data_IF_065424454054
#
_entry.id   IF_065424454054
#
_cell.length_a   1.000
_cell.length_b   1.000
_cell.length_c   1.000
_cell.angle_alpha   90.00
_cell.angle_beta   90.00
_cell.angle_gamma   90.00
#
_symmetry.space_group_name_H-M   'P 1'
#
loop_
_entity.id
_entity.type
_entity.pdbx_description
1 polymer ?
#
# COMPACT_ATOMS: atom_id res chain seq x y z
N UNK A 1 63.16 -1.68 -18.95
CA UNK A 1 62.61 -2.75 -17.40
C UNK A 1 61.66 -2.60 -16.29
N UNK A 2 60.50 -3.01 -16.56
CA UNK A 2 59.34 -3.00 -15.85
C UNK A 2 59.44 -3.82 -14.73
N UNK A 3 59.48 -3.83 -13.48
CA UNK A 3 59.55 -4.50 -12.29
C UNK A 3 58.33 -4.75 -12.25
N UNK A 4 58.20 -6.23 -11.82
CA UNK A 4 57.32 -7.41 -11.43
C UNK A 4 56.43 -6.70 -10.70
N UNK A 5 56.90 -5.69 -9.45
CA UNK A 5 55.70 -5.10 -8.51
C UNK A 5 55.02 -3.99 -9.56
N UNK A 6 55.12 -3.73 -10.59
CA UNK A 6 53.39 -3.13 -11.20
C UNK A 6 52.51 -3.79 -11.66
N UNK A 7 52.76 -5.43 -11.99
CA UNK A 7 51.92 -6.08 -12.68
C UNK A 7 51.22 -6.68 -11.54
N UNK A 8 51.75 -7.24 -10.02
CA UNK A 8 50.89 -7.29 -9.14
C UNK A 8 50.09 -6.53 -8.40
N UNK A 9 50.35 -5.17 -8.56
CA UNK A 9 49.04 -4.18 -8.53
C UNK A 9 47.93 -4.05 -9.06
N UNK A 10 48.10 -4.03 -10.92
CA UNK A 10 47.29 -3.90 -11.82
C UNK A 10 46.36 -5.33 -11.83
N UNK A 11 46.49 -6.01 -11.25
CA UNK A 11 46.11 -7.24 -11.32
C UNK A 11 45.32 -7.39 -10.00
N UNK A 12 45.36 -6.96 -9.05
CA UNK A 12 44.31 -7.44 -7.93
C UNK A 12 43.26 -6.02 -8.16
N UNK A 13 43.73 -4.66 -8.17
CA UNK A 13 42.53 -3.51 -8.77
C UNK A 13 41.33 -4.28 -9.59
N UNK A 14 42.19 -4.82 -10.56
CA UNK A 14 41.20 -5.47 -11.71
C UNK A 14 40.36 -6.84 -11.36
N UNK A 15 40.63 -7.74 -10.46
CA UNK A 15 40.00 -9.33 -10.02
C UNK A 15 39.46 -8.30 -8.52
N UNK A 16 39.51 -7.45 -8.11
CA UNK A 16 38.78 -7.02 -7.00
C UNK A 16 37.28 -6.15 -7.55
N UNK A 17 37.80 -5.39 -8.20
CA UNK A 17 36.29 -4.42 -9.44
C UNK A 17 35.79 -5.57 -10.22
N UNK A 18 36.26 -6.54 -10.89
CA UNK A 18 35.05 -7.50 -11.16
C UNK A 18 34.94 -8.53 -10.07
N UNK A 19 35.45 -8.98 -8.73
CA UNK A 19 34.65 -9.65 -7.80
C UNK A 19 33.04 -8.85 -7.12
N UNK A 20 33.84 -7.29 -7.64
CA UNK A 20 32.61 -6.27 -7.31
C UNK A 20 31.28 -6.01 -7.85
N UNK A 21 31.82 -5.97 -9.52
CA UNK A 21 31.19 -6.35 -10.71
C UNK A 21 30.05 -7.71 -10.82
N UNK A 22 30.54 -9.08 -10.53
CA UNK A 22 29.95 -10.09 -10.59
C UNK A 22 29.09 -9.91 -9.33
N UNK A 23 29.62 -9.86 -7.96
CA UNK A 23 28.86 -9.80 -6.75
C UNK A 23 27.37 -8.41 -6.82
N UNK A 24 27.94 -7.39 -7.82
CA UNK A 24 26.47 -6.35 -7.83
C UNK A 24 25.30 -7.20 -8.92
N UNK A 25 26.41 -7.17 -9.72
CA UNK A 25 25.62 -8.77 -10.80
C UNK A 25 24.72 -9.89 -10.09
N UNK A 26 25.15 -10.97 -9.17
CA UNK A 26 24.35 -11.33 -8.55
C UNK A 26 22.94 -10.78 -7.60
N UNK A 27 23.48 -10.15 -7.32
CA UNK A 27 22.54 -9.26 -5.94
C UNK A 27 21.69 -8.35 -6.86
N UNK A 28 22.01 -8.11 -7.78
CA UNK A 28 20.88 -6.79 -8.99
C UNK A 28 20.15 -8.42 -9.97
N UNK A 29 20.00 -9.14 -9.74
CA UNK A 29 19.30 -10.67 -10.26
C UNK A 29 19.20 -11.66 -9.19
N UNK A 30 18.95 -10.95 -8.16
CA UNK A 30 18.06 -12.11 -6.66
C UNK A 30 18.96 -12.95 -6.52
N UNK A 31 19.99 -13.38 -7.06
CA UNK A 31 20.87 -14.50 -6.52
C UNK A 31 21.40 -14.10 -5.22
N UNK A 32 21.72 -13.08 -4.91
CA UNK A 32 21.91 -12.82 -3.54
C UNK A 32 21.33 -11.85 -2.67
N UNK A 33 21.33 -11.99 -1.65
CA UNK A 33 20.41 -11.04 -0.52
C UNK A 33 20.99 -10.09 -0.40
N UNK A 34 20.46 -8.51 -0.37
CA UNK A 34 20.80 -7.16 -0.87
C UNK A 34 20.48 -6.10 -1.76
N UNK A 35 19.85 -6.16 -1.98
CA UNK A 35 19.58 -5.52 -3.52
C UNK A 35 18.64 -4.18 -3.13
N UNK A 36 17.65 -4.46 -2.12
CA UNK A 36 17.04 -3.13 -1.42
C UNK A 36 18.18 -2.20 -0.86
N UNK A 37 18.72 -3.18 -0.40
CA UNK A 37 19.74 -1.85 0.79
C UNK A 37 21.09 -1.30 -0.78
N UNK A 38 21.22 -2.08 -1.75
CA UNK A 38 22.23 -1.88 -2.24
C UNK A 38 21.73 -0.53 -2.96
N UNK A 39 20.43 -0.64 -3.51
CA UNK A 39 19.96 0.28 -4.46
C UNK A 39 19.48 2.28 -3.26
N UNK A 40 19.09 1.59 -2.47
CA UNK A 40 19.20 3.03 -1.69
C UNK A 40 20.08 3.44 -1.63
N UNK A 41 21.25 2.21 -1.09
CA UNK A 41 22.79 3.18 -1.23
C UNK A 41 23.60 3.51 -2.45
N UNK A 42 22.96 3.31 -3.53
CA UNK A 42 23.20 3.89 -4.98
C UNK A 42 22.11 5.30 -5.17
N UNK A 43 20.69 5.11 -4.27
CA UNK A 43 19.79 6.67 -4.72
C UNK A 43 19.26 6.40 -5.62
N UNK A 44 18.83 4.67 -5.82
CA UNK A 44 17.85 4.56 -7.00
C UNK A 44 16.39 4.37 -6.38
N UNK A 45 16.09 4.56 -5.36
CA UNK A 45 14.74 5.42 -4.53
C UNK A 45 14.26 5.95 -5.02
N UNK A 46 14.91 7.26 -5.84
CA UNK A 46 13.71 8.41 -6.49
C UNK A 46 13.78 9.48 -5.19
N UNK A 47 13.81 10.46 -5.62
CA UNK A 47 12.63 11.67 -4.54
C UNK A 47 11.60 11.57 -4.05
N UNK A 48 10.55 12.15 -2.90
CA UNK A 48 9.89 12.74 -2.92
C UNK A 48 9.24 13.62 -4.07
N UNK A 49 8.05 13.73 -4.76
CA UNK A 49 7.87 15.06 -5.25
C UNK A 49 7.07 15.96 -4.18
N UNK A 50 6.96 17.32 -4.54
CA UNK A 50 6.85 18.41 -3.33
C UNK A 50 5.17 18.23 -3.54
N UNK A 51 4.64 18.40 -2.23
CA UNK A 51 3.01 17.85 -2.51
C UNK A 51 2.41 19.25 -2.85
N UNK A 52 1.53 18.96 -3.86
CA UNK A 52 0.18 20.33 -3.96
C UNK A 52 0.17 21.12 -2.94
N UNK A 53 -0.16 22.23 -3.52
CA UNK A 53 -0.02 24.02 -2.69
C UNK A 53 -1.87 23.35 -2.17
N UNK A 54 -2.56 24.12 -1.26
CA UNK A 54 -3.70 24.01 -0.63
C UNK A 54 -4.08 22.61 -0.07
N UNK A 55 -3.55 22.50 1.43
CA UNK A 55 -4.24 21.39 2.04
C UNK A 55 -5.49 21.69 2.19
N UNK A 56 -6.35 20.49 2.18
CA UNK A 56 -8.06 20.90 3.29
C UNK A 56 -7.45 20.24 4.53
N UNK A 57 -8.45 20.56 5.78
CA UNK A 57 -8.83 20.49 6.46
C UNK A 57 -9.30 18.99 7.02
N UNK A 58 -8.35 18.31 7.57
CA UNK A 58 -9.00 17.01 7.95
C UNK A 58 -9.63 16.71 9.39
N UNK A 59 -11.08 16.46 9.16
CA UNK A 59 -11.74 15.99 9.96
C UNK A 59 -11.21 14.61 10.70
N UNK A 60 -11.12 14.40 12.06
CA UNK A 60 -11.36 13.33 12.40
C UNK A 60 -12.65 12.85 13.67
N UNK A 61 -12.30 11.58 13.64
CA UNK A 61 -13.80 10.64 13.91
C UNK A 61 -13.21 9.34 14.79
N UNK A 62 -12.93 10.36 16.09
CA UNK A 62 -12.90 8.80 17.17
C UNK A 62 -14.18 8.18 17.87
N UNK A 63 -13.58 7.09 18.10
CA UNK A 63 -14.94 5.83 18.56
C UNK A 63 -14.32 4.66 19.55
N UNK A 64 -14.93 4.58 20.10
CA UNK A 64 -14.72 2.87 20.96
C UNK A 64 -15.28 2.01 19.79
N UNK A 65 -13.95 1.16 19.75
CA UNK A 65 -14.31 -0.05 18.70
C UNK A 65 -14.68 -1.56 19.25
N UNK A 66 -16.06 -2.28 19.26
CA UNK A 66 -16.39 -2.96 19.56
C UNK A 66 -15.68 -4.87 19.27
N UNK A 67 -15.44 -4.22 17.26
CA UNK A 67 -14.66 -5.25 16.99
C UNK A 67 -13.25 -5.19 17.26
N UNK A 68 -12.38 -4.19 17.24
CA UNK A 68 -11.10 -4.08 18.05
C UNK A 68 -10.66 -4.29 19.26
N UNK A 69 -12.07 -3.92 20.03
CA UNK A 69 -11.64 -4.04 21.81
C UNK A 69 -10.74 -2.69 22.36
N UNK A 70 -10.92 -1.15 21.65
CA UNK A 70 -9.94 -0.51 21.98
C UNK A 70 -10.27 0.99 21.16
N UNK A 71 -10.28 2.32 21.69
CA UNK A 71 -9.95 2.94 20.67
C UNK A 71 -9.67 3.54 19.36
N UNK A 72 -10.19 3.91 18.79
CA UNK A 72 -9.66 3.88 17.02
C UNK A 72 -10.15 5.50 17.00
N UNK A 73 -9.30 6.10 15.27
CA UNK A 73 -9.80 7.48 14.75
C UNK A 73 -9.84 6.68 13.33
N UNK A 74 -10.91 7.33 12.86
CA UNK A 74 -10.83 7.67 11.61
C UNK A 74 -10.18 9.10 11.04
N UNK A 75 -9.48 9.48 10.04
CA UNK A 75 -8.80 10.73 9.51
C UNK A 75 -9.87 10.81 8.40
N UNK A 76 -10.40 12.03 8.18
CA UNK A 76 -11.11 12.29 6.94
C UNK A 76 -11.05 13.07 6.38
N UNK A 77 -10.05 12.67 5.11
CA UNK A 77 -9.71 14.27 3.79
C UNK A 77 -11.19 14.45 2.29
N UNK A 78 -11.58 15.60 2.83
CA UNK A 78 -12.78 15.86 2.02
C UNK A 78 -12.22 15.72 0.62
N UNK A 79 -12.84 16.28 -0.53
CA UNK A 79 -12.35 16.47 -1.99
C UNK A 79 -12.09 18.10 -2.09
N UNK A 80 -12.56 18.25 -1.02
CA UNK A 80 -12.82 20.18 -1.04
C UNK A 80 -12.42 20.42 0.24
N UNK A 81 -12.40 21.78 1.07
CA UNK A 81 -12.13 21.94 2.13
C UNK A 81 -13.89 22.28 2.63
N UNK A 82 -14.18 22.15 4.21
CA UNK A 82 -15.45 22.37 4.14
C UNK A 82 -16.49 21.44 3.63
N UNK A 83 -16.50 20.26 2.87
CA UNK A 83 -17.01 20.09 1.70
C UNK A 83 -17.59 18.30 2.72
N UNK A 84 -19.27 18.69 2.86
CA UNK A 84 -19.47 17.31 3.87
C UNK A 84 -19.24 15.93 2.81
N UNK A 85 -19.74 15.31 3.58
CA UNK A 85 -19.61 13.17 3.38
C UNK A 85 -20.84 13.37 2.37
N UNK A 86 -22.24 13.94 2.57
CA UNK A 86 -23.05 14.27 2.07
C UNK A 86 -23.06 13.65 1.02
N UNK A 87 -23.56 12.60 -0.36
CA UNK A 87 -23.23 12.26 -1.30
C UNK A 87 -22.27 11.77 -2.19
N UNK A 88 -21.56 12.09 -1.33
CA UNK A 88 -19.46 11.32 -1.49
C UNK A 88 -19.18 10.15 -1.28
N UNK A 89 -19.06 9.09 -2.26
CA UNK A 89 -18.48 7.89 -2.08
C UNK A 89 -17.76 8.06 -1.36
N UNK A 90 -16.86 7.21 -1.11
CA UNK A 90 -15.85 6.77 -0.29
C UNK A 90 -14.98 6.14 -0.61
N UNK A 91 -13.86 5.80 -0.33
CA UNK A 91 -12.42 5.22 0.21
C UNK A 91 -11.96 5.01 0.57
N UNK A 92 -11.32 3.87 1.84
CA UNK A 92 -11.19 3.56 2.54
C UNK A 92 -9.59 2.99 2.42
N UNK A 93 -8.52 3.71 3.36
CA UNK A 93 -7.58 4.04 3.35
C UNK A 93 -6.33 3.17 4.31
N UNK A 94 -5.58 2.02 3.87
CA UNK A 94 -5.48 1.29 5.43
C UNK A 94 -3.89 1.90 5.16
N UNK A 95 -3.23 1.74 6.09
CA UNK A 95 -1.87 2.29 6.65
C UNK A 95 -1.06 0.99 6.94
N UNK A 96 0.02 1.27 6.60
CA UNK A 96 1.01 0.19 6.69
C UNK A 96 1.35 0.06 8.38
N UNK A 97 2.47 -0.84 8.89
CA UNK A 97 2.90 -1.21 9.55
C UNK A 97 3.80 0.03 10.44
N UNK A 98 3.10 -0.24 11.75
CA UNK A 98 3.73 1.23 12.83
C UNK A 98 2.92 2.47 12.64
N UNK A 99 2.23 2.54 11.46
CA UNK A 99 1.82 3.88 11.42
C UNK A 99 -0.01 3.46 11.65
N UNK A 100 -0.54 5.30 12.38
CA UNK A 100 -2.01 4.91 12.29
C UNK A 100 -2.74 6.04 11.07
N UNK A 101 -4.17 5.94 11.38
CA UNK A 101 -5.01 6.86 10.40
C UNK A 101 -4.22 7.97 10.49
N UNK A 102 -3.84 9.23 11.02
CA UNK A 102 -3.07 10.46 11.00
C UNK A 102 -1.95 10.54 10.85
N UNK A 103 -1.14 9.31 11.12
CA UNK A 103 0.09 9.39 10.39
C UNK A 103 0.34 8.99 8.63
N UNK A 104 -0.52 8.40 8.30
CA UNK A 104 -0.61 7.72 7.05
C UNK A 104 -1.26 9.18 6.12
N UNK A 105 -2.26 10.07 6.63
CA UNK A 105 -2.39 10.87 5.85
C UNK A 105 -1.46 12.12 5.80
N UNK A 106 -0.98 12.31 6.88
CA UNK A 106 0.26 13.06 6.72
C UNK A 106 1.27 13.05 6.43
N UNK A 107 1.70 11.48 6.20
CA UNK A 107 2.96 10.84 5.60
C UNK A 107 3.01 11.15 4.43
N UNK A 108 1.79 10.65 3.88
CA UNK A 108 1.62 11.06 2.40
C UNK A 108 0.90 12.14 2.01
N UNK A 109 1.06 13.13 2.62
CA UNK A 109 0.28 14.39 2.15
C UNK A 109 -1.22 14.10 1.53
N UNK A 110 -2.19 13.19 1.97
CA UNK A 110 -3.66 12.52 0.88
C UNK A 110 -4.20 13.94 1.38
N UNK A 111 -4.33 14.75 2.41
CA UNK A 111 -5.13 16.18 2.18
C UNK A 111 -4.50 17.27 1.44
N UNK A 112 -3.69 16.82 0.53
CA UNK A 112 -2.87 17.77 -0.64
C UNK A 112 -3.35 17.14 -2.00
N UNK A 113 -3.01 15.80 -2.12
CA UNK A 113 -3.01 15.05 -3.12
C UNK A 113 -4.44 15.25 -3.35
N UNK A 114 -5.27 14.64 -2.72
CA UNK A 114 -6.69 14.51 -2.87
C UNK A 114 -7.35 15.85 -2.98
N UNK A 115 -7.46 16.81 -2.60
CA UNK A 115 -8.38 17.87 -3.54
C UNK A 115 -7.13 18.61 -4.63
N UNK A 116 -6.63 18.71 -4.94
CA UNK A 116 -5.56 18.92 -6.30
C UNK A 116 -5.92 17.69 -7.29
N UNK A 117 -5.67 16.62 -6.94
CA UNK A 117 -6.62 15.58 -8.15
C UNK A 117 -8.24 16.16 -8.27
N UNK A 118 -8.86 16.20 -7.48
CA UNK A 118 -9.81 16.66 -7.74
C UNK A 118 -10.88 18.12 -8.90
N UNK A 119 -9.40 19.34 -8.01
CA UNK A 119 -9.67 20.46 -8.58
C UNK A 119 -8.89 20.35 -10.10
N UNK A 120 -7.83 20.21 -9.99
CA UNK A 120 -7.02 20.21 -11.41
C UNK A 120 -6.44 19.04 -12.04
N UNK A 121 -6.62 17.99 -11.31
CA UNK A 121 -6.17 16.41 -12.46
C UNK A 121 -7.71 15.89 -12.58
N UNK A 122 -9.30 16.41 -12.96
CA UNK A 122 -10.19 16.26 -13.30
C UNK A 122 -10.64 15.08 -12.72
N UNK A 123 -10.53 14.36 -12.08
CA UNK A 123 -10.70 13.52 -10.65
C UNK A 123 -12.53 13.69 -10.34
N UNK A 124 -12.98 12.57 -10.18
CA UNK A 124 -14.24 12.75 -9.84
C UNK A 124 -14.24 12.54 -8.06
N UNK A 125 -15.03 13.65 -8.10
CA UNK A 125 -14.85 13.85 -6.25
C UNK A 125 -15.63 12.53 -5.60
N UNK A 126 -14.15 12.25 -4.05
CA UNK A 126 -14.72 11.35 -3.42
C UNK A 126 -14.44 11.87 -1.60
N UNK A 127 -14.37 10.87 -0.94
CA UNK A 127 -14.26 11.29 0.34
C UNK A 127 -13.09 10.24 0.63
N UNK A 128 -11.79 10.06 1.31
CA UNK A 128 -11.02 9.51 1.40
C UNK A 128 -11.22 9.39 2.60
N UNK A 129 -10.95 8.59 3.62
CA UNK A 129 -10.98 7.92 5.26
C UNK A 129 -9.99 6.96 5.47
N UNK A 130 -8.96 7.59 6.08
CA UNK A 130 -8.06 6.68 6.50
C UNK A 130 -8.63 6.43 8.17
N UNK A 131 -8.53 4.86 8.57
CA UNK A 131 -8.71 4.54 10.31
C UNK A 131 -7.65 3.62 10.54
N UNK A 132 -7.68 3.79 11.89
CA UNK A 132 -6.64 2.96 12.80
C UNK A 132 -6.70 1.38 12.71
N UNK A 133 -6.42 0.47 12.13
CA UNK A 133 -6.15 -0.77 12.11
C UNK A 133 -5.25 -1.79 12.87
N UNK A 134 -4.46 -1.01 13.80
CA UNK A 134 -3.58 -1.56 14.64
C UNK A 134 -2.47 -1.44 14.23
N UNK A 135 -1.30 -1.48 14.81
CA UNK A 135 0.66 -1.55 14.51
C UNK A 135 0.66 -2.58 13.61
N UNK A 136 0.35 -3.85 13.89
CA UNK A 136 0.84 -5.00 13.17
C UNK A 136 -0.27 -5.80 12.88
N UNK A 137 -1.76 -5.83 12.95
CA UNK A 137 -3.05 -6.19 12.23
C UNK A 137 -2.75 -7.16 10.86
N UNK A 138 -2.52 -6.85 10.40
CA UNK A 138 -2.64 -6.97 8.56
C UNK A 138 -3.68 -7.29 8.74
N UNK A 139 -4.68 -6.24 8.69
CA UNK A 139 -6.12 -6.05 8.89
C UNK A 139 -6.92 -6.87 8.31
N UNK A 140 -6.59 -8.12 9.56
CA UNK A 140 -7.39 -9.53 9.45
C UNK A 140 -7.69 -10.27 10.61
N UNK A 141 -9.38 -10.54 11.44
CA UNK A 141 -9.14 -10.83 12.07
C UNK A 141 -8.01 -11.72 12.96
N UNK A 142 -7.99 -11.70 14.53
CA UNK A 142 -6.68 -12.08 15.00
C UNK A 142 -7.15 -13.02 15.90
N UNK A 143 -6.25 -14.00 16.45
CA UNK A 143 -6.84 -15.04 17.82
C UNK A 143 -7.07 -14.52 19.05
N UNK A 144 -6.88 -13.02 19.12
CA UNK A 144 -7.50 -12.00 20.67
C UNK A 144 -8.61 -11.54 20.07
N UNK A 145 -9.23 -11.76 19.46
CA UNK A 145 -10.57 -11.16 18.58
C UNK A 145 -10.66 -10.19 18.10
N UNK A 146 -9.19 -9.23 18.13
CA UNK A 146 -9.08 -8.05 17.09
C UNK A 146 -9.12 -7.92 15.73
N UNK A 147 -10.31 -7.64 15.36
CA UNK A 147 -11.01 -7.66 13.94
C UNK A 147 -11.20 -6.27 13.01
N UNK A 148 -10.05 -5.65 12.77
CA UNK A 148 -9.76 -4.60 12.05
C UNK A 148 -10.52 -4.45 10.27
N UNK A 149 -11.12 -5.69 9.59
CA UNK A 149 -12.01 -5.96 8.64
C UNK A 149 -13.26 -5.85 9.02
N UNK A 150 -13.80 -6.51 10.19
CA UNK A 150 -14.60 -6.25 11.23
C UNK A 150 -15.34 -4.86 11.27
N UNK A 151 -14.64 -4.31 12.20
CA UNK A 151 -14.32 -2.72 12.62
C UNK A 151 -14.62 -1.53 11.19
N UNK A 152 -14.33 -1.73 10.18
CA UNK A 152 -14.22 -1.14 8.90
C UNK A 152 -15.79 -1.51 8.25
N UNK A 153 -16.09 -2.56 8.01
CA UNK A 153 -17.51 -3.34 7.46
C UNK A 153 -18.43 -3.19 8.83
N UNK A 154 -18.35 -3.50 9.76
CA UNK A 154 -19.65 -3.26 10.90
C UNK A 154 -19.32 -1.80 11.13
N UNK A 155 -18.75 -1.16 11.58
CA UNK A 155 -18.75 0.18 12.22
C UNK A 155 -18.19 1.61 11.43
N UNK A 156 -17.02 1.38 10.85
CA UNK A 156 -16.73 2.66 10.13
C UNK A 156 -17.60 3.18 8.96
N UNK A 157 -18.24 1.89 8.04
CA UNK A 157 -18.80 2.54 6.89
C UNK A 157 -20.16 2.50 7.09
N UNK A 158 -21.35 1.79 8.71
CA UNK A 158 -22.21 2.62 8.95
C UNK A 158 -22.28 3.91 9.33
N UNK A 159 -21.04 4.18 9.86
CA UNK A 159 -20.47 5.59 10.53
C UNK A 159 -20.96 6.51 9.23
N UNK A 160 -20.32 6.34 8.24
CA UNK A 160 -20.38 6.89 7.43
C UNK A 160 -21.48 7.54 6.12
N UNK A 161 -22.02 6.18 6.46
CA UNK A 161 -23.37 6.42 5.88
C UNK A 161 -24.52 7.21 6.74
N UNK A 162 -24.70 7.25 8.22
CA UNK A 162 -25.59 8.13 8.93
C UNK A 162 -25.02 10.00 8.96
N UNK A 163 -23.43 9.80 8.44
CA UNK A 163 -23.18 10.99 7.71
C UNK A 163 -23.44 11.71 6.27
N UNK A 164 -24.45 10.33 6.08
CA UNK A 164 -24.66 10.85 4.49
C UNK A 164 -24.21 10.32 3.15
N UNK A 165 -22.80 10.10 3.41
CA UNK A 165 -21.93 9.66 2.33
C UNK A 165 -22.53 8.01 1.67
N UNK A 166 -22.08 8.06 0.72
CA UNK A 166 -22.61 6.87 -0.18
C UNK A 166 -21.37 5.43 0.21
N UNK A 167 -21.97 4.78 0.83
CA UNK A 167 -21.28 3.05 0.59
C UNK A 167 -21.61 1.96 0.45
N UNK A 168 -22.75 2.11 -1.30
CA UNK A 168 -23.78 0.99 -1.88
C UNK A 168 -22.16 -0.08 -2.64
N UNK A 169 -21.30 1.34 -2.78
CA UNK A 169 -20.11 0.99 -2.92
C UNK A 169 -18.70 1.48 -2.94
N UNK A 170 -17.62 0.59 -2.45
CA UNK A 170 -16.56 1.60 -1.75
C UNK A 170 -15.30 1.69 -2.19
N UNK A 171 -14.36 2.51 -2.78
CA UNK A 171 -12.86 1.87 -2.94
C UNK A 171 -12.13 1.73 -1.54
N UNK A 172 -10.97 0.72 -2.02
CA UNK A 172 -10.03 0.98 -1.05
C UNK A 172 -8.78 1.57 -1.62
N UNK A 173 -7.84 1.51 -0.09
CA UNK A 173 -6.39 1.91 -0.96
C UNK A 173 -5.31 1.53 0.47
N UNK A 174 -4.25 1.36 -0.37
CA UNK A 174 -3.33 0.68 0.65
C UNK A 174 -1.87 0.64 0.78
N UNK A 175 -0.92 0.67 1.71
CA UNK A 175 0.36 0.91 1.49
C UNK A 175 0.98 -0.05 2.55
N UNK A 176 1.61 -1.33 1.88
CA UNK A 176 2.57 -2.29 2.36
C UNK A 176 1.49 -2.71 2.89
N UNK A 177 1.47 -3.07 4.41
CA UNK A 177 0.23 -4.19 5.62
C UNK A 177 -0.79 -3.47 5.03
N UNK A 178 -1.23 -2.29 4.65
CA UNK A 178 -2.09 -1.52 3.67
C UNK A 178 -2.43 -1.83 2.81
N UNK A 179 -1.59 -2.43 1.63
CA UNK A 179 -2.01 -2.65 0.25
C UNK A 179 -2.33 -4.31 0.75
N UNK A 180 -1.74 -5.37 1.23
CA UNK A 180 -2.19 -6.35 1.52
C UNK A 180 -3.87 -6.57 2.24
N UNK A 181 -4.12 -5.05 2.93
CA UNK A 181 -5.93 -4.86 3.76
C UNK A 181 -6.87 -4.52 3.08
N UNK A 182 -5.99 -3.70 1.98
CA UNK A 182 -6.88 -3.15 0.60
C UNK A 182 -7.63 -4.91 -0.18
N UNK A 183 -6.99 -5.94 -0.45
CA UNK A 183 -7.24 -6.97 -1.27
C UNK A 183 -7.98 -7.59 -0.34
N UNK A 184 -7.55 -7.87 0.94
CA UNK A 184 -8.78 -8.63 2.50
C UNK A 184 -9.82 -7.90 2.55
N UNK A 185 -9.78 -6.34 2.61
CA UNK A 185 -11.01 -5.44 2.95
C UNK A 185 -11.75 -5.90 1.46
N UNK A 186 -11.57 -5.96 0.24
CA UNK A 186 -12.17 -6.52 -1.61
C UNK A 186 -12.62 -7.48 -1.10
N UNK A 187 -12.11 -8.99 -0.74
CA UNK A 187 -12.57 -9.88 -0.57
C UNK A 187 -13.53 -10.24 0.66
N UNK A 188 -13.48 -9.15 1.25
CA UNK A 188 -14.71 -9.49 2.53
C UNK A 188 -16.06 -8.96 2.02
N UNK A 189 -15.78 -7.41 1.20
CA UNK A 189 -16.86 -7.10 0.80
C UNK A 189 -17.43 -7.56 -0.57
N UNK A 190 -16.88 -8.53 -1.90
CA UNK A 190 -17.31 -8.84 -3.21
C UNK A 190 -17.18 -7.45 -3.74
N UNK A 191 -17.33 -8.52 -5.42
CA UNK A 191 -17.11 -7.13 -6.35
C UNK A 191 -18.29 -6.31 -6.66
N UNK A 192 -19.70 -6.93 -6.01
CA UNK A 192 -20.39 -6.15 -6.15
C UNK A 192 -20.52 -4.81 -5.20
N UNK A 193 -19.73 -5.01 -3.62
CA UNK A 193 -19.51 -3.48 -2.95
C UNK A 193 -18.50 -2.87 -3.25
N UNK A 194 -17.31 -3.42 -4.38
CA UNK A 194 -15.41 -2.66 -4.02
C UNK A 194 -15.89 -2.11 -5.49
N UNK A 195 -15.54 -0.97 -5.55
CA UNK A 195 -15.93 -0.19 -6.29
C UNK A 195 -14.25 0.02 -7.08
N UNK A 196 -13.32 0.21 -6.40
CA UNK A 196 -12.09 -0.54 -6.91
C UNK A 196 -11.03 -0.62 -5.88
N UNK A 197 -9.73 -0.92 -6.15
CA UNK A 197 -8.98 -0.99 -4.75
C UNK A 197 -7.40 -0.70 -5.40
N UNK A 198 -7.11 -0.09 -5.17
CA UNK A 198 -5.46 0.21 -5.13
C UNK A 198 -4.49 -0.20 -3.64
N UNK A 199 -3.51 -0.96 -4.46
CA UNK A 199 -2.68 -2.09 -3.10
C UNK A 199 -1.11 -1.37 -3.94
N UNK A 200 -0.40 -0.37 -3.36
CA UNK A 200 0.85 -0.31 -3.43
C UNK A 200 1.48 -0.70 -2.25
N UNK A 201 2.60 -1.15 -3.44
CA UNK A 201 3.55 -1.96 -2.63
C UNK A 201 3.27 -3.27 -1.51
N UNK A 202 2.02 -4.08 -1.80
CA UNK A 202 1.52 -4.92 -1.02
C UNK A 202 2.24 -5.76 -0.03
N UNK A 203 2.35 -5.82 0.96
CA UNK A 203 2.70 -6.58 2.15
C UNK A 203 2.10 -8.49 1.49
N UNK A 204 2.71 -8.66 0.45
CA UNK A 204 2.54 -10.63 -0.09
C UNK A 204 3.91 -11.25 0.40
N UNK A 205 3.53 -12.66 0.82
CA UNK A 205 4.09 -13.46 1.26
C UNK A 205 4.06 -14.42 0.65
N UNK A 206 5.21 -15.67 0.07
CA UNK A 206 5.68 -16.50 -0.17
C UNK A 206 4.72 -17.99 0.57
N UNK A 207 4.95 -18.08 1.99
CA UNK A 207 4.42 -18.69 3.09
C UNK A 207 4.45 -17.97 4.41
N UNK A 208 3.98 -18.87 5.29
CA UNK A 208 4.27 -18.41 6.92
C UNK A 208 5.15 -17.84 7.48
N UNK A 209 6.42 -18.67 6.94
CA UNK A 209 7.44 -18.72 7.07
C UNK A 209 8.15 -17.33 7.16
N UNK A 210 7.90 -16.97 5.47
CA UNK A 210 8.03 -15.47 5.10
C UNK A 210 7.57 -14.71 5.36
N UNK A 211 6.41 -14.61 5.89
CA UNK A 211 5.48 -13.37 6.40
C UNK A 211 6.29 -13.48 7.88
N UNK A 212 6.59 -14.67 8.70
CA UNK A 212 6.87 -14.45 9.96
C UNK A 212 8.73 -13.55 10.33
N UNK A 213 9.27 -14.15 9.13
CA UNK A 213 10.52 -13.37 8.78
C UNK A 213 10.34 -12.12 8.73
N UNK A 214 9.63 -11.53 8.02
CA UNK A 214 9.31 -10.38 7.70
C UNK A 214 9.17 -9.11 9.17
N UNK A 215 7.70 -10.21 9.60
CA UNK A 215 6.97 -9.27 10.70
C UNK A 215 6.44 -10.94 11.61
N UNK A 216 7.12 -11.18 12.91
CA UNK A 216 6.50 -12.10 14.14
C UNK A 216 5.33 -11.76 14.04
N UNK A 217 4.45 -10.72 13.81
CA UNK A 217 3.22 -10.54 14.34
C UNK A 217 2.11 -10.30 13.05
N UNK A 218 2.37 -10.89 12.09
CA UNK A 218 1.76 -10.63 10.86
C UNK A 218 0.86 -11.59 10.66
N UNK A 219 0.94 -12.81 11.35
CA UNK A 219 -0.23 -13.74 11.60
C UNK A 219 0.14 -14.56 12.29
N UNK A 220 -1.26 -15.19 12.73
CA UNK A 220 -0.80 -16.14 14.50
C UNK A 220 -0.67 -17.61 14.66
N UNK A 221 -0.44 -17.72 12.89
CA UNK A 221 0.22 -19.07 12.88
C UNK A 221 -0.40 -19.57 11.27
N UNK A 222 0.38 -20.91 11.08
CA UNK A 222 -0.01 -21.59 9.40
C UNK A 222 -1.48 -21.32 8.92
N UNK A 223 -2.10 -21.74 10.39
CA UNK A 223 -3.90 -21.72 9.84
C UNK A 223 -4.07 -20.44 9.25
N UNK A 224 -3.97 -19.53 10.40
CA UNK A 224 -4.15 -17.84 10.43
C UNK A 224 -3.53 -17.88 8.89
N UNK A 225 -2.56 -17.63 8.51
CA UNK A 225 -1.78 -17.48 7.11
C UNK A 225 -2.69 -18.25 6.17
N UNK A 226 -2.95 -19.46 6.14
CA UNK A 226 -3.66 -20.01 4.55
C UNK A 226 -5.01 -19.59 5.17
N UNK A 227 -5.53 -19.36 6.10
CA UNK A 227 -7.20 -18.18 5.69
C UNK A 227 -7.06 -17.60 4.85
N UNK A 228 -5.91 -16.10 5.48
CA UNK A 228 -5.95 -14.81 4.86
C UNK A 228 -4.90 -14.99 3.51
N UNK A 229 -4.49 -16.01 3.50
CA UNK A 229 -3.36 -15.92 2.02
C UNK A 229 -4.22 -15.30 0.47
N UNK A 230 -3.98 -14.64 0.07
CA UNK A 230 -4.39 -13.67 -0.80
C UNK A 230 -4.04 -14.55 -1.87
N UNK A 231 -2.92 -15.14 -2.09
CA UNK A 231 -3.26 -15.84 -3.36
C UNK A 231 -3.99 -17.32 -3.58
N UNK A 232 -4.26 -17.94 -2.23
CA UNK A 232 -5.20 -18.85 -2.01
C UNK A 232 -6.76 -18.29 -2.64
N UNK A 233 -6.84 -17.32 -2.52
CA UNK A 233 -8.43 -16.49 -2.99
C UNK A 233 -8.51 -15.59 -3.62
N UNK A 234 -7.35 -15.33 -4.53
CA UNK A 234 -7.50 -14.97 -6.01
C UNK A 234 -9.28 -14.51 -6.45
N UNK A 235 -9.67 -16.21 -6.79
CA UNK A 235 -11.21 -16.31 -7.78
C UNK A 235 -12.32 -15.09 -6.83
N UNK A 236 -12.04 -14.46 -5.27
CA UNK A 236 -13.02 -13.59 -4.22
C UNK A 236 -12.72 -12.52 -5.12
N UNK A 237 -11.41 -12.01 -5.79
CA UNK A 237 -11.18 -10.94 -6.23
C UNK A 237 -11.57 -10.62 -7.71
N UNK A 238 -12.02 -11.65 -8.86
CA UNK A 238 -12.99 -11.75 -10.08
C UNK A 238 -13.57 -10.31 -10.00
N UNK A 239 -13.56 -9.60 -10.50
CA UNK A 239 -14.79 -8.38 -11.31
C UNK A 239 -14.35 -7.43 -10.13
N UNK A 240 -13.43 -7.05 -9.81
CA UNK A 240 -12.97 -6.05 -8.51
C UNK A 240 -12.04 -5.53 -9.41
N UNK A 241 -12.13 -3.85 -9.81
CA UNK A 241 -10.93 -3.42 -10.55
C UNK A 241 -9.66 -3.31 -9.73
N UNK A 242 -9.09 -3.77 -9.98
CA UNK A 242 -7.57 -3.90 -9.24
C UNK A 242 -6.40 -3.14 -9.82
N UNK A 243 -5.89 -1.90 -9.12
CA UNK A 243 -4.68 -1.24 -9.85
C UNK A 243 -3.46 -1.42 -8.58
N UNK A 244 -2.67 -2.28 -8.78
CA UNK A 244 -1.29 -2.70 -8.01
C UNK A 244 -0.10 -2.16 -8.70
N UNK A 245 0.50 -1.19 -7.75
CA UNK A 245 1.76 -0.51 -7.85
C UNK A 245 2.85 -0.82 -6.75
N UNK A 246 4.24 -1.37 -7.42
CA UNK A 246 5.61 -1.84 -6.30
C UNK A 246 6.79 -1.33 -7.13
N UNK A 247 7.78 -1.00 -6.38
CA UNK A 247 8.98 -0.47 -6.84
C UNK A 247 9.51 -1.41 -6.98
N UNK A 248 10.35 -1.64 -8.22
CA UNK A 248 11.25 -2.79 -8.08
C UNK A 248 12.35 -2.95 -7.66
N UNK A 249 13.02 -1.85 -6.18
CA UNK A 249 13.50 -1.89 -5.43
C UNK A 249 12.98 -2.27 -3.89
N UNK A 250 11.37 -2.91 -3.58
CA UNK A 250 10.82 -2.86 -3.29
C UNK A 250 11.22 -4.83 -2.31
N UNK A 251 11.04 -4.98 -1.19
CA UNK A 251 11.11 -6.29 -0.45
C UNK A 251 10.50 -7.31 -1.19
N UNK A 252 8.71 -6.55 -1.67
CA UNK A 252 7.61 -7.46 -1.39
C UNK A 252 7.36 -7.67 -3.10
N UNK A 253 8.45 -7.03 -3.97
CA UNK A 253 8.37 -6.73 -5.73
C UNK A 253 8.20 -8.01 -6.45
N UNK A 254 9.01 -9.15 -5.99
CA UNK A 254 8.83 -10.44 -6.24
C UNK A 254 7.02 -10.90 -6.23
N UNK A 255 6.98 -11.17 -5.32
CA UNK A 255 5.61 -11.33 -4.93
C UNK A 255 4.51 -10.40 -5.52
N UNK A 256 4.77 -9.03 -5.86
CA UNK A 256 4.01 -8.18 -6.10
C UNK A 256 3.77 -8.85 -7.83
N UNK A 257 4.78 -9.24 -8.71
CA UNK A 257 4.74 -9.91 -9.90
C UNK A 257 4.30 -10.42 -9.89
N UNK A 258 4.37 -12.26 -9.33
CA UNK A 258 3.71 -13.02 -9.22
C UNK A 258 2.37 -12.74 -8.91
N UNK A 259 1.70 -12.49 -8.06
CA UNK A 259 0.02 -11.46 -7.98
C UNK A 259 -0.38 -10.55 -9.33
N UNK A 260 0.88 -10.13 -9.92
CA UNK A 260 0.55 -9.31 -11.39
C UNK A 260 -0.06 -10.54 -12.42
N UNK A 261 0.77 -10.89 -12.13
CA UNK A 261 0.88 -12.42 -13.37
C UNK A 261 -0.18 -13.02 -13.42
N UNK A 262 -0.72 -12.83 -11.91
CA UNK A 262 -1.75 -14.39 -11.74
C UNK A 262 -3.13 -13.07 -11.69
N UNK A 263 -3.57 -11.96 -11.55
CA UNK A 263 -4.66 -11.18 -11.48
C UNK A 263 -5.03 -10.11 -12.46
N UNK A 264 -3.62 -10.10 -13.09
CA UNK A 264 -3.99 -8.72 -14.33
C UNK A 264 -4.33 -7.54 -14.19
N UNK A 265 -3.60 -7.17 -12.50
CA UNK A 265 -4.33 -5.72 -12.45
C UNK A 265 -4.00 -4.46 -13.34
N UNK A 266 -4.40 -3.43 -13.16
CA UNK A 266 -3.67 -2.33 -13.73
C UNK A 266 -2.55 -1.79 -13.04
N UNK A 267 -1.94 -0.51 -13.22
CA UNK A 267 -0.77 0.13 -12.19
C UNK A 267 0.84 -0.91 -13.04
N UNK A 268 1.59 -0.50 -12.36
CA UNK A 268 3.30 -1.00 -12.82
C UNK A 268 4.01 -1.39 -11.71
N UNK A 269 4.77 -2.29 -12.14
CA UNK A 269 6.54 -2.17 -11.70
C UNK A 269 7.28 -1.08 -12.22
N UNK A 270 7.83 -0.45 -11.36
CA UNK A 270 8.70 1.01 -11.72
C UNK A 270 9.55 1.12 -10.64
N UNK A 271 10.76 2.20 -10.98
CA UNK A 271 12.13 2.58 -10.12
C UNK A 271 11.50 3.41 -9.03
N UNK A 272 12.07 2.27 -8.25
CA UNK A 272 11.33 2.57 -6.89
C UNK A 272 11.71 1.95 -5.29
N UNK A 273 11.45 2.09 -4.24
CA UNK A 273 11.96 1.42 -3.10
C UNK A 273 10.69 1.32 -2.27
N UNK A 274 10.50 0.59 -1.51
CA UNK A 274 9.57 0.43 -0.36
C UNK A 274 9.95 1.71 0.53
N UNK A 275 9.20 3.27 -0.02
CA UNK A 275 9.27 4.30 0.97
C UNK A 275 8.34 5.12 0.56
N UNK A 276 7.67 5.63 1.37
CA UNK A 276 6.94 7.34 1.07
C UNK A 276 7.53 8.08 -0.27
N UNK A 277 8.34 8.16 -0.59
CA UNK A 277 9.12 9.00 -1.60
C UNK A 277 8.46 8.02 -3.13
N UNK A 278 8.39 6.57 -2.73
CA UNK A 278 7.77 6.11 -3.89
C UNK A 278 6.34 6.08 -4.14
N UNK A 279 5.77 6.20 -2.76
CA UNK A 279 4.14 6.21 -2.87
C UNK A 279 3.47 7.15 -3.16
N UNK A 280 3.90 8.47 -2.98
CA UNK A 280 3.82 9.88 -3.34
C UNK A 280 3.94 9.82 -4.80
N UNK A 281 5.23 9.44 -5.43
CA UNK A 281 4.91 9.53 -7.07
C UNK A 281 3.62 8.82 -7.88
N UNK A 282 3.17 8.20 -7.18
CA UNK A 282 1.98 7.40 -7.63
C UNK A 282 0.48 7.75 -7.04
N UNK A 283 0.41 8.79 -6.44
CA UNK A 283 -0.60 8.83 -5.68
C UNK A 283 -1.79 9.75 -6.69
N UNK A 284 -1.13 10.44 -7.71
CA UNK A 284 -2.59 11.15 -8.63
C UNK A 284 -2.86 10.00 -9.62
N UNK A 285 -2.34 9.33 -10.40
CA UNK A 285 -2.79 8.03 -11.19
C UNK A 285 -3.54 7.02 -10.02
N UNK A 286 -3.10 6.94 -8.62
CA UNK A 286 -3.69 6.35 -7.92
C UNK A 286 -5.09 6.57 -7.98
N UNK A 287 -5.39 7.91 -7.34
CA UNK A 287 -6.70 8.86 -7.02
C UNK A 287 -7.65 8.96 -8.32
N UNK A 288 -6.65 8.83 -9.64
CA UNK A 288 -7.63 9.75 -10.81
C UNK A 288 -8.14 7.88 -11.00
N UNK A 289 -7.25 6.57 -10.76
CA UNK A 289 -8.55 5.40 -10.86
C UNK A 289 -9.31 5.20 -10.02
N UNK A 290 -9.15 5.81 -8.83
CA UNK A 290 -10.10 5.65 -7.57
C UNK A 290 -11.48 6.38 -8.12
N UNK A 291 -11.48 7.25 -8.48
CA UNK A 291 -12.67 8.42 -8.24
C UNK A 291 -13.16 7.70 -9.95
N UNK A 292 -12.24 7.53 -10.92
CA UNK A 292 -12.88 7.21 -12.19
C UNK A 292 -13.99 6.09 -12.02
N UNK A 293 -13.46 5.08 -10.98
CA UNK A 293 -14.24 3.96 -10.85
C UNK A 293 -15.23 4.48 -10.27
N UNK A 294 -15.13 4.94 -8.83
CA UNK A 294 -16.39 5.76 -7.81
C UNK A 294 -17.51 6.09 -8.66
N UNK A 295 -17.43 6.82 -9.94
CA UNK A 295 -17.99 7.43 -11.04
C UNK A 295 -18.77 6.29 -11.67
N UNK A 296 -18.20 5.54 -11.88
CA UNK A 296 -18.66 4.48 -13.29
C UNK A 296 -18.24 4.77 -14.29
N UNK A 297 -17.24 5.38 -14.23
CA UNK A 297 -16.15 5.33 -15.53
C UNK A 297 -15.38 4.32 -15.51
N UNK A 298 -15.07 3.66 -16.84
CA UNK A 298 -14.12 2.64 -17.66
C UNK A 298 -13.19 3.54 -17.27
#
# INVERSE_FOLDING_TARGET
LITRRALLGAGGLGAVAAMGGAGYALVQREMLPGRVRLDRALGRCGAAPEPPPGPVKIEFMPWRSARRRTAVTAAIVPPVDGRSLRGLPVVVALHGTGHTATSLVASLNLHHYLPDAVANGGVPPFALVAVDGGKDSYWHPRADGDDPIGMITDELLPRLRDRGARIDRVGAIGWSMGGYGALVLARRLGAARTAAVVASSPALFSSYEDARSANRRSFDGRADFARNDVFASLDALKGVPLRVDCGNSDPFARMTRRFRDRARPEGSMSGGCHDVAYWQRLLRPQLAFLGHRLAGRR
#
